data_IF_379721525092
#
_entry.id   IF_379721525092
#
_cell.length_a   1.000
_cell.length_b   1.000
_cell.length_c   1.000
_cell.angle_alpha   90.00
_cell.angle_beta   90.00
_cell.angle_gamma   90.00
#
_symmetry.space_group_name_H-M   'P 1'
#
loop_
_entity.id
_entity.type
_entity.pdbx_description
1 polymer ?
#
# COMPACT_ATOMS: atom_id res chain seq x y z
N UNK A 1 -0.70 3.63 -16.46
CA UNK A 1 0.57 3.14 -15.61
C UNK A 1 1.61 3.98 -16.24
N UNK A 2 2.15 4.93 -15.70
CA UNK A 2 3.47 5.32 -15.71
C UNK A 2 5.06 4.09 -15.58
N UNK A 3 5.29 4.13 -16.57
CA UNK A 3 6.69 3.04 -17.42
C UNK A 3 7.69 4.20 -16.85
N UNK A 4 9.27 3.47 -16.03
CA UNK A 4 10.26 4.16 -16.43
C UNK A 4 11.06 3.58 -17.90
N UNK A 5 10.77 3.31 -18.41
CA UNK A 5 11.24 2.86 -19.75
C UNK A 5 12.23 3.59 -20.19
N UNK A 6 11.77 5.15 -20.12
CA UNK A 6 12.68 6.18 -20.91
C UNK A 6 13.77 6.48 -20.29
N UNK A 7 13.40 6.45 -19.02
CA UNK A 7 14.69 7.17 -17.73
C UNK A 7 15.82 5.84 -17.58
N UNK A 8 15.16 4.34 -17.73
CA UNK A 8 16.11 3.29 -18.12
C UNK A 8 17.03 3.12 -19.25
N UNK A 9 16.61 3.28 -20.50
CA UNK A 9 17.04 3.53 -21.57
C UNK A 9 17.86 4.85 -21.54
N UNK A 10 17.60 5.97 -21.55
CA UNK A 10 18.58 7.35 -21.78
C UNK A 10 19.76 6.85 -20.38
N UNK A 11 19.71 6.12 -19.16
CA UNK A 11 20.76 5.92 -18.25
C UNK A 11 21.68 4.90 -19.08
N UNK A 12 21.50 4.30 -19.58
CA UNK A 12 22.18 3.13 -20.22
C UNK A 12 22.46 3.63 -21.51
N UNK A 13 22.20 5.18 -22.41
CA UNK A 13 22.87 5.98 -23.17
C UNK A 13 22.19 5.24 -24.47
N UNK A 14 21.11 4.92 -24.65
CA UNK A 14 20.46 4.13 -25.78
C UNK A 14 19.63 5.03 -26.02
N UNK A 15 19.32 4.86 -27.65
CA UNK A 15 18.25 5.74 -28.44
C UNK A 15 17.34 4.79 -28.72
N UNK A 16 16.11 5.45 -28.85
CA UNK A 16 15.13 4.28 -29.14
C UNK A 16 15.04 3.25 -30.70
N UNK A 17 15.71 3.08 -31.30
CA UNK A 17 16.43 2.37 -32.41
C UNK A 17 16.80 1.30 -31.65
N UNK A 18 18.20 1.26 -31.00
CA UNK A 18 18.88 0.52 -30.23
C UNK A 18 17.74 -0.15 -29.41
N UNK A 19 16.71 0.02 -29.00
CA UNK A 19 16.17 -0.56 -28.31
C UNK A 19 15.04 -1.62 -29.01
N UNK A 20 14.56 -1.04 -30.18
CA UNK A 20 13.83 -1.92 -31.16
C UNK A 20 14.20 -2.74 -31.57
N UNK A 21 15.92 -2.81 -32.22
CA UNK A 21 16.40 -3.23 -32.50
C UNK A 21 16.68 -4.93 -31.57
N UNK A 22 16.94 -4.59 -30.68
CA UNK A 22 17.11 -5.61 -29.62
C UNK A 22 16.32 -6.30 -29.15
N UNK A 23 15.42 -5.49 -29.18
CA UNK A 23 13.80 -6.44 -28.76
C UNK A 23 13.44 -8.61 -29.38
N UNK A 24 13.60 -9.17 -28.92
CA UNK A 24 12.87 -10.63 -30.16
C UNK A 24 11.32 -10.67 -29.73
N UNK A 25 10.88 -11.20 -30.72
CA UNK A 25 11.11 -9.73 -32.28
C UNK A 25 11.42 -8.85 -32.22
N UNK A 26 12.11 -8.67 -33.17
CA UNK A 26 12.46 -7.15 -33.22
C UNK A 26 11.19 -5.77 -33.44
N UNK A 27 11.14 -4.86 -33.41
CA UNK A 27 10.53 -3.76 -33.28
C UNK A 27 10.72 -2.42 -34.14
N UNK A 28 9.83 -1.24 -34.04
CA UNK A 28 9.75 -0.67 -34.40
C UNK A 28 10.17 1.48 -33.05
N UNK A 29 11.32 2.06 -33.46
CA UNK A 29 12.15 2.86 -32.86
C UNK A 29 9.47 3.74 -32.27
N UNK A 30 9.35 3.57 -33.53
CA UNK A 30 8.28 4.59 -33.19
C UNK A 30 7.35 3.73 -32.11
N UNK A 31 7.24 2.34 -31.90
CA UNK A 31 6.25 1.39 -31.47
C UNK A 31 7.16 2.10 -30.11
N UNK A 32 8.45 1.61 -29.82
CA UNK A 32 8.96 1.80 -28.28
C UNK A 32 8.76 2.76 -27.81
N UNK A 33 8.89 4.54 -28.63
CA UNK A 33 8.28 5.70 -27.97
C UNK A 33 7.02 5.88 -27.65
N UNK A 34 6.07 5.11 -28.70
CA UNK A 34 4.85 5.26 -28.14
C UNK A 34 4.42 4.64 -26.56
N UNK A 35 4.98 3.33 -26.28
CA UNK A 35 5.08 2.69 -24.91
C UNK A 35 5.41 3.20 -23.71
N UNK A 36 7.04 3.97 -24.41
CA UNK A 36 7.23 5.02 -22.88
C UNK A 36 6.90 6.11 -22.67
N UNK A 37 5.55 6.84 -24.15
CA UNK A 37 4.84 8.08 -23.78
C UNK A 37 3.46 7.29 -23.10
N UNK A 38 2.91 6.20 -22.90
CA UNK A 38 2.38 5.69 -22.87
C UNK A 38 0.86 5.85 -24.04
N UNK A 39 1.13 6.66 -25.17
CA UNK A 39 0.40 6.72 -26.01
C UNK A 39 -0.31 4.96 -26.54
N UNK A 40 0.67 3.77 -26.38
CA UNK A 40 0.37 2.62 -26.29
C UNK A 40 0.33 1.72 -25.07
N UNK A 41 -0.65 0.53 -24.82
CA UNK A 41 -0.83 0.26 -23.73
C UNK A 41 0.37 -0.80 -23.68
N UNK A 42 1.08 -0.75 -22.36
CA UNK A 42 2.20 -1.66 -22.25
C UNK A 42 1.75 -2.50 -21.31
N UNK A 43 1.67 -3.83 -22.23
CA UNK A 43 1.16 -5.28 -21.77
C UNK A 43 2.19 -5.94 -20.91
N UNK A 44 2.11 -6.86 -20.50
CA UNK A 44 3.35 -7.75 -19.99
C UNK A 44 4.12 -8.17 -20.62
N UNK A 45 4.15 -8.91 -21.79
CA UNK A 45 5.00 -9.27 -23.00
C UNK A 45 5.76 -8.38 -23.42
N UNK A 46 5.32 -6.84 -23.73
CA UNK A 46 6.16 -5.69 -23.94
C UNK A 46 7.28 -5.37 -22.88
N UNK A 47 6.71 -5.67 -21.70
CA UNK A 47 7.62 -4.99 -20.28
C UNK A 47 8.55 -5.88 -20.67
N UNK A 48 8.38 -7.55 -20.68
CA UNK A 48 9.35 -8.31 -20.11
C UNK A 48 10.46 -8.32 -21.65
N UNK A 49 9.89 -8.00 -22.89
CA UNK A 49 10.86 -8.07 -23.90
C UNK A 49 11.42 -6.23 -24.52
N UNK A 50 11.37 -5.83 -23.76
CA UNK A 50 12.20 -4.48 -23.21
C UNK A 50 12.67 -4.43 -22.11
N UNK A 51 12.65 -4.99 -21.20
CA UNK A 51 13.54 -5.45 -19.83
C UNK A 51 14.70 -6.41 -20.34
N UNK A 52 14.53 -7.09 -21.75
CA UNK A 52 15.20 -8.17 -22.06
C UNK A 52 16.05 -7.28 -22.99
N UNK A 53 15.60 -6.41 -23.69
CA UNK A 53 16.36 -5.26 -24.46
C UNK A 53 17.56 -4.27 -23.89
N UNK A 54 17.03 -4.05 -22.41
CA UNK A 54 17.67 -3.16 -21.87
C UNK A 54 18.14 -3.54 -20.71
N UNK A 55 18.52 -5.44 -20.71
CA UNK A 55 19.32 -5.73 -19.96
C UNK A 55 18.86 -5.27 -17.97
N UNK A 56 17.90 -5.55 -18.18
CA UNK A 56 16.95 -5.05 -16.45
C UNK A 56 16.29 -5.93 -16.20
N UNK A 57 15.81 -5.69 -14.83
CA UNK A 57 14.45 -7.13 -14.60
C UNK A 57 13.34 -6.00 -14.73
N UNK A 58 12.18 -6.67 -15.02
CA UNK A 58 10.85 -5.80 -15.66
C UNK A 58 10.48 -4.93 -14.45
N UNK A 59 10.66 -5.69 -13.18
CA UNK A 59 10.21 -4.62 -12.28
C UNK A 59 11.12 -3.18 -12.35
N UNK A 60 12.24 -3.03 -12.47
CA UNK A 60 12.49 -1.91 -12.98
C UNK A 60 11.97 -0.99 -13.86
N UNK A 61 11.70 -1.49 -14.84
CA UNK A 61 10.40 -0.56 -15.75
C UNK A 61 9.55 0.10 -15.45
N UNK A 62 8.28 -0.12 -14.37
CA UNK A 62 7.91 -0.34 -13.52
C UNK A 62 7.96 0.80 -12.15
N UNK A 63 7.33 2.06 -12.56
CA UNK A 63 7.00 3.03 -11.65
C UNK A 63 6.38 2.13 -10.30
N UNK A 64 6.62 1.44 -9.84
CA UNK A 64 5.76 1.41 -8.04
C UNK A 64 5.63 2.62 -7.74
N UNK A 65 4.35 2.85 -7.38
CA UNK A 65 3.59 3.89 -6.29
C UNK A 65 4.58 3.52 -4.80
N UNK A 66 4.78 2.48 -4.37
CA UNK A 66 5.96 2.06 -3.01
C UNK A 66 6.99 2.64 -3.02
N UNK A 67 7.35 2.97 -4.07
CA UNK A 67 9.11 3.72 -3.97
C UNK A 67 9.29 5.27 -3.78
N UNK A 68 8.35 5.77 -3.69
CA UNK A 68 8.06 7.45 -3.47
C UNK A 68 9.08 7.68 -2.40
N UNK A 69 9.98 7.78 -1.86
CA UNK A 69 10.83 8.11 -0.83
C UNK A 69 10.70 9.28 -0.65
N UNK A 70 10.44 10.04 0.51
CA UNK A 70 10.47 11.44 0.68
C UNK A 70 11.81 11.93 1.53
N UNK A 71 12.72 12.45 0.94
CA UNK A 71 13.51 12.79 2.21
C UNK A 71 13.30 13.58 3.29
N UNK A 72 13.48 12.94 4.68
CA UNK A 72 13.37 13.84 5.81
C UNK A 72 14.53 14.57 6.36
N UNK A 73 14.02 15.99 5.92
CA UNK A 73 14.89 17.29 6.01
C UNK A 73 14.61 17.39 7.64
N UNK A 74 14.13 17.23 8.73
CA UNK A 74 14.23 18.04 9.97
C UNK A 74 13.17 16.62 10.55
N UNK A 75 14.07 16.90 11.71
CA UNK A 75 13.13 16.11 13.02
C UNK A 75 12.45 17.22 14.28
N UNK A 76 11.02 16.92 14.18
CA UNK A 76 10.46 17.77 15.35
C UNK A 76 10.44 17.10 16.80
N UNK A 77 10.67 18.14 17.90
CA UNK A 77 10.64 17.90 19.41
C UNK A 77 9.61 18.76 19.85
N UNK A 78 9.42 18.61 21.34
CA UNK A 78 8.93 19.50 21.74
C UNK A 78 9.64 20.80 22.39
N UNK A 79 10.87 20.87 21.33
CA UNK A 79 11.94 21.74 21.69
C UNK A 79 11.88 22.87 20.46
N UNK A 80 11.50 22.43 19.34
CA UNK A 80 10.78 22.20 18.22
C UNK A 80 11.83 21.75 16.98
N UNK A 81 11.98 22.42 15.60
CA UNK A 81 12.41 21.19 14.32
C UNK A 81 13.90 21.54 14.36
N UNK A 82 14.74 20.54 14.48
CA UNK A 82 15.97 20.39 13.88
C UNK A 82 16.46 19.42 12.26
N UNK A 83 17.79 19.53 11.90
CA UNK A 83 17.95 19.04 11.36
C UNK A 83 18.37 17.25 11.77
N UNK A 84 18.53 16.70 10.73
CA UNK A 84 19.03 15.20 11.20
C UNK A 84 20.42 15.24 10.85
N UNK A 85 21.14 14.45 11.53
CA UNK A 85 22.53 14.22 11.38
C UNK A 85 22.98 13.31 10.34
N UNK A 86 21.90 12.54 10.15
CA UNK A 86 22.26 11.46 8.65
C UNK A 86 21.11 11.71 7.91
N UNK A 87 21.59 11.86 6.73
CA UNK A 87 20.00 11.77 5.52
C UNK A 87 19.51 10.59 5.40
N UNK A 88 17.98 10.57 5.91
CA UNK A 88 17.33 9.62 6.11
C UNK A 88 15.83 9.93 4.99
N UNK A 89 15.05 9.05 5.21
CA UNK A 89 14.08 8.71 3.96
C UNK A 89 12.83 8.05 4.44
N UNK A 90 12.04 8.86 4.21
CA UNK A 90 10.36 8.16 4.63
C UNK A 90 9.63 7.85 3.34
N UNK A 91 9.81 6.48 3.62
CA UNK A 91 8.26 5.32 2.88
C UNK A 91 7.07 5.68 3.09
N UNK A 92 6.66 6.03 1.95
CA UNK A 92 5.21 5.75 1.88
C UNK A 92 4.36 4.23 2.38
N UNK A 93 3.42 4.49 2.99
CA UNK A 93 2.99 2.99 3.63
C UNK A 93 2.49 2.38 2.57
N UNK A 94 2.93 1.17 2.52
CA UNK A 94 3.06 -0.25 0.94
C UNK A 94 1.91 -0.90 1.72
N UNK A 95 0.66 -0.73 0.87
CA UNK A 95 -0.61 -2.21 1.69
C UNK A 95 0.24 -3.28 1.32
N UNK A 96 -0.16 -4.51 2.30
CA UNK A 96 0.03 -5.41 2.30
C UNK A 96 -0.60 -6.58 1.39
N UNK A 97 -0.16 -7.59 1.03
CA UNK A 97 -1.14 -8.41 -0.16
C UNK A 97 -2.71 -8.94 0.84
N UNK A 98 -2.75 -8.97 2.37
CA UNK A 98 -4.09 -9.12 2.53
C UNK A 98 -5.20 -7.83 3.15
N UNK A 99 -4.14 -6.29 2.12
CA UNK A 99 -4.74 -5.27 2.99
C UNK A 99 -6.21 -4.62 2.71
N UNK A 100 -6.86 -4.28 3.60
CA UNK A 100 -7.84 -3.61 3.43
C UNK A 100 -8.14 -2.32 3.72
N UNK A 101 -9.34 -1.20 3.45
CA UNK A 101 -8.99 -0.30 3.72
C UNK A 101 -10.28 -0.04 4.15
N UNK A 102 -10.24 1.23 5.30
CA UNK A 102 -11.71 1.40 6.05
C UNK A 102 -11.62 3.41 6.11
N UNK A 103 -12.89 3.57 5.74
CA UNK A 103 -12.53 5.16 5.23
C UNK A 103 -13.94 5.74 6.55
N UNK A 104 -12.64 6.28 7.32
CA UNK A 104 -13.75 7.63 8.79
C UNK A 104 -15.01 8.22 7.99
N UNK A 105 -16.40 7.96 8.10
CA UNK A 105 -16.78 8.65 7.77
C UNK A 105 -17.42 10.46 8.72
N UNK A 106 -17.07 10.14 9.35
CA UNK A 106 -17.55 10.79 11.10
C UNK A 106 -16.73 10.32 12.05
N UNK A 107 -16.12 11.32 12.75
CA UNK A 107 -14.98 11.25 13.93
C UNK A 107 -15.52 10.34 14.89
N UNK A 108 -14.82 9.35 15.37
CA UNK A 108 -15.15 8.12 16.65
C UNK A 108 -13.88 8.14 17.55
N UNK A 109 -14.13 8.09 18.72
CA UNK A 109 -12.23 7.79 19.35
C UNK A 109 -10.83 8.52 18.61
N UNK A 110 -10.12 8.29 18.25
CA UNK A 110 -9.40 8.96 17.77
C UNK A 110 -9.05 9.51 16.46
N UNK A 111 -10.22 8.71 15.74
CA UNK A 111 -10.02 8.81 14.37
C UNK A 111 -11.38 10.13 13.85
N UNK A 112 -10.40 10.62 12.89
CA UNK A 112 -11.37 11.85 12.53
C UNK A 112 -12.19 11.69 11.20
N UNK A 113 -12.89 12.34 11.30
CA UNK A 113 -14.14 12.62 9.56
C UNK A 113 -13.04 12.54 8.82
N UNK A 114 -13.38 11.74 7.40
CA UNK A 114 -11.72 11.71 6.26
C UNK A 114 -10.89 10.92 6.46
N UNK A 115 -10.49 10.36 7.87
CA UNK A 115 -9.66 9.49 8.21
C UNK A 115 -9.77 8.25 6.99
N UNK A 116 -8.35 7.81 6.83
CA UNK A 116 -8.42 6.48 5.88
C UNK A 116 -7.53 5.29 6.50
N UNK A 117 -7.84 4.43 7.25
CA UNK A 117 -7.15 2.69 7.69
C UNK A 117 -6.96 2.00 6.96
N UNK A 118 -5.56 1.81 6.79
CA UNK A 118 -5.17 0.66 5.99
C UNK A 118 -5.18 -0.90 7.48
N UNK A 119 -6.00 -1.44 7.02
CA UNK A 119 -6.22 -2.87 8.14
C UNK A 119 -5.57 -3.97 7.14
N UNK A 120 -4.92 -5.52 7.76
CA UNK A 120 -4.44 -6.26 7.69
C UNK A 120 -5.09 -7.15 7.96
N UNK A 121 -6.18 -8.01 7.19
CA UNK A 121 -6.83 -9.48 7.36
C UNK A 121 -5.86 -10.70 7.77
N UNK A 122 -6.19 -10.72 8.70
CA UNK A 122 -6.01 -12.06 9.61
C UNK A 122 -6.75 -13.43 10.11
N UNK A 123 -6.07 -14.43 9.69
CA UNK A 123 -7.12 -16.02 9.89
C UNK A 123 -7.21 -15.95 11.59
N UNK A 124 -7.82 -16.80 11.81
CA UNK A 124 -8.52 -16.97 13.03
C UNK A 124 -7.45 -17.90 14.07
N UNK A 125 -6.72 -18.49 13.41
CA UNK A 125 -4.99 -18.74 14.15
C UNK A 125 -4.34 -17.69 14.51
N UNK A 126 -4.26 -16.43 14.05
CA UNK A 126 -3.44 -15.37 14.48
C UNK A 126 -4.33 -14.12 15.56
N UNK A 127 -5.73 -14.80 15.54
CA UNK A 127 -6.12 -13.86 16.42
C UNK A 127 -6.08 -13.38 17.35
N UNK A 128 -5.02 -14.13 18.62
CA UNK A 128 -4.27 -13.73 19.07
C UNK A 128 -3.55 -12.10 19.38
N UNK A 129 -3.00 -12.12 18.03
CA UNK A 129 -2.45 -11.16 17.67
C UNK A 129 -3.07 -9.82 17.44
N UNK A 130 -4.32 -10.02 17.55
CA UNK A 130 -5.31 -8.59 17.88
C UNK A 130 -5.88 -8.24 18.85
N UNK A 131 -4.98 -8.77 20.19
CA UNK A 131 -5.82 -8.31 21.52
C UNK A 131 -4.97 -7.04 21.42
N UNK A 132 -5.94 -5.84 22.42
CA UNK A 132 -5.73 -4.32 22.63
C UNK A 132 -5.33 -4.06 20.92
N UNK A 133 -5.70 -4.27 20.04
CA UNK A 133 -6.03 -3.51 18.52
C UNK A 133 -7.33 -3.32 18.39
N UNK A 134 -7.49 -2.20 17.53
CA UNK A 134 -8.02 -1.83 17.08
C UNK A 134 -8.65 -2.84 15.29
N UNK A 135 -9.75 -3.22 15.66
CA UNK A 135 -10.02 -4.31 14.09
C UNK A 135 -11.73 -4.58 13.87
N UNK A 136 -11.46 -4.86 12.45
CA UNK A 136 -12.74 -4.87 11.99
C UNK A 136 -12.96 -6.24 11.33
N UNK A 137 -14.02 -6.42 12.37
CA UNK A 137 -14.65 -7.99 11.97
C UNK A 137 -16.17 -8.11 11.31
N UNK A 138 -16.31 -8.98 10.36
CA UNK A 138 -17.33 -9.00 9.38
C UNK A 138 -18.70 -10.09 10.67
N UNK A 139 -19.73 -9.13 10.44
CA UNK A 139 -21.05 -9.72 11.04
C UNK A 139 -21.69 -9.98 9.97
N UNK A 140 -23.12 -11.41 10.37
CA UNK A 140 -24.15 -11.88 9.31
C UNK A 140 -24.76 -10.66 8.39
N UNK A 141 -25.22 -10.91 7.21
CA UNK A 141 -25.67 -9.91 6.32
C UNK A 141 -24.49 -8.84 5.70
N UNK A 142 -23.85 -9.25 5.65
CA UNK A 142 -22.81 -7.78 5.06
C UNK A 142 -22.37 -6.96 6.03
N UNK A 143 -22.77 -6.63 7.12
CA UNK A 143 -22.44 -5.92 8.33
C UNK A 143 -21.05 -6.04 8.60
N UNK A 144 -20.59 -4.98 9.81
CA UNK A 144 -19.07 -5.19 10.15
C UNK A 144 -18.83 -4.32 11.22
N UNK A 145 -18.64 -4.52 12.31
CA UNK A 145 -18.15 -3.74 13.38
C UNK A 145 -16.87 -3.30 13.69
N UNK A 146 -16.38 -2.33 13.99
CA UNK A 146 -15.29 -2.12 13.97
C UNK A 146 -14.87 -1.54 15.74
N UNK A 147 -13.54 -1.67 16.10
CA UNK A 147 -13.46 -1.24 17.87
C UNK A 147 -11.84 -2.04 18.30
N UNK A 148 -11.97 -2.06 19.22
CA UNK A 148 -10.74 -2.39 20.05
C UNK A 148 -11.20 -3.98 20.36
N UNK A 149 -10.20 -4.92 20.03
CA UNK A 149 -10.67 -6.53 20.66
C UNK A 149 -9.88 -6.18 22.07
N UNK A 150 -10.65 -6.11 22.92
CA UNK A 150 -10.43 -6.78 24.57
C UNK A 150 -10.07 -7.87 25.03
N UNK A 151 -10.94 -9.18 24.38
CA UNK A 151 -10.80 -10.39 24.95
C UNK A 151 -10.87 -11.35 24.01
N UNK A 152 -10.24 -12.66 23.97
CA UNK A 152 -10.27 -13.78 23.09
C UNK A 152 -11.07 -14.88 24.37
N UNK A 153 -12.02 -15.58 24.05
CA UNK A 153 -12.15 -16.83 24.81
C UNK A 153 -13.04 -17.71 24.12
N UNK A 154 -12.39 -18.92 23.64
CA UNK A 154 -13.31 -20.31 23.02
C UNK A 154 -13.92 -20.00 21.55
N UNK A 155 -13.29 -19.34 21.19
CA UNK A 155 -13.64 -19.14 19.39
C UNK A 155 -14.93 -17.48 20.20
N UNK A 156 -14.84 -16.94 20.90
CA UNK A 156 -15.65 -15.58 20.98
C UNK A 156 -14.64 -14.58 21.09
N UNK A 157 -14.59 -13.15 20.43
CA UNK A 157 -13.96 -12.15 21.09
C UNK A 157 -14.75 -10.87 21.16
N UNK A 158 -14.60 -10.61 21.99
CA UNK A 158 -15.25 -9.34 22.82
C UNK A 158 -14.76 -7.88 22.38
N UNK A 159 -15.21 -7.12 21.37
CA UNK A 159 -14.76 -5.76 20.31
C UNK A 159 -15.52 -5.13 21.35
N UNK A 160 -14.56 -3.70 21.73
CA UNK A 160 -15.09 -2.89 22.29
C UNK A 160 -15.62 -1.95 21.49
N UNK A 161 -16.54 -0.82 20.29
CA UNK A 161 -16.63 0.03 19.59
C UNK A 161 -16.26 1.17 20.36
N UNK A 162 -15.49 2.35 19.72
CA UNK A 162 -14.81 3.50 19.80
C UNK A 162 -15.84 4.70 20.44
N UNK A 163 -17.04 4.35 20.06
CA UNK A 163 -18.42 5.64 20.57
C UNK A 163 -18.07 5.78 21.31
N UNK A 164 -18.32 6.71 21.81
CA UNK A 164 -18.77 7.15 23.49
C UNK A 164 -20.07 6.50 24.40
N UNK A 165 -20.11 5.79 25.42
CA UNK A 165 -21.37 5.21 25.16
C UNK A 165 -21.23 3.60 24.83
N UNK A 166 -20.44 3.24 24.32
CA UNK A 166 -20.59 1.63 23.22
C UNK A 166 -20.57 0.97 24.63
N UNK A 167 -21.32 -0.29 23.74
CA UNK A 167 -21.09 -1.63 24.80
C UNK A 167 -20.57 -2.09 24.07
N UNK A 168 -19.93 -3.29 24.48
CA UNK A 168 -19.02 -4.79 23.98
C UNK A 168 -19.89 -4.92 23.55
N UNK A 169 -19.18 -6.02 22.47
CA UNK A 169 -20.26 -6.93 21.45
C UNK A 169 -19.19 -7.69 21.68
N UNK A 170 -19.97 -9.08 21.68
CA UNK A 170 -19.40 -10.36 21.41
C UNK A 170 -19.30 -11.16 19.59
N UNK A 171 -18.82 -11.61 19.46
CA UNK A 171 -18.60 -11.97 18.11
C UNK A 171 -18.16 -13.42 18.14
N UNK A 172 -18.94 -14.36 17.30
CA UNK A 172 -18.76 -15.93 17.64
C UNK A 172 -17.99 -16.38 16.36
N UNK A 173 -16.66 -17.08 16.37
CA UNK A 173 -15.78 -17.58 14.92
C UNK A 173 -16.16 -16.91 13.99
N UNK A 174 -15.57 -15.75 14.01
CA UNK A 174 -16.14 -15.14 12.83
C UNK A 174 -14.66 -15.66 11.58
N UNK A 175 -14.83 -15.95 9.93
CA UNK A 175 -13.96 -16.25 9.22
C UNK A 175 -12.35 -15.77 9.08
N UNK A 176 -12.77 -14.16 9.34
CA UNK A 176 -11.58 -13.18 9.84
C UNK A 176 -11.80 -12.35 10.19
N UNK A 177 -10.54 -11.67 10.86
CA UNK A 177 -10.48 -10.25 11.31
C UNK A 177 -9.90 -9.37 10.52
N UNK A 178 -9.87 -7.84 10.36
CA UNK A 178 -8.85 -6.80 10.13
C UNK A 178 -8.28 -5.68 10.95
N UNK A 179 -6.81 -6.01 11.24
CA UNK A 179 -6.16 -5.35 11.80
C UNK A 179 -6.21 -4.35 11.94
N UNK A 180 -6.06 -2.79 12.02
CA UNK A 180 -5.92 -1.43 11.82
C UNK A 180 -4.17 -1.38 12.01
N UNK A 181 -3.57 -1.34 11.14
CA UNK A 181 -2.11 -0.92 10.89
C UNK A 181 -1.62 0.39 10.67
N UNK A 182 -2.10 1.19 9.66
CA UNK A 182 -1.81 2.30 9.24
C UNK A 182 -3.04 3.31 9.45
N UNK A 183 -3.10 4.72 9.89
CA UNK A 183 -3.75 5.75 9.92
C UNK A 183 -2.88 6.73 8.50
N UNK A 184 -3.78 7.03 7.71
CA UNK A 184 -3.69 7.56 6.70
C UNK A 184 -4.59 9.58 7.12
N UNK A 185 -4.05 10.26 7.41
CA UNK A 185 -4.73 11.48 7.79
C UNK A 185 -4.66 12.86 6.32
N UNK A 186 -4.87 13.44 6.02
CA UNK A 186 -4.84 14.79 5.21
C UNK A 186 -5.07 15.77 6.18
N UNK A 187 -4.55 16.48 6.56
CA UNK A 187 -4.55 17.77 7.29
C UNK A 187 -5.49 18.83 6.84
#
# INVERSE_FOLDING_TARGET
MINRIRDVRKAKRLTLDDVAQRCSPPTTAQTIGRLETGTRTLSLDWLNRIAAALEVDSSALVRSAASAQLPILAMLDATGARALTKPEHAAGPIPGEQGVALRVAAGVGDYRSGDMLWLRQIAPDDFASALNRDVLAPRPAGRFIFGRMIAREDGRMQILPLGAGSRQQVINDPPWLAVAETLIRSL
#
